data_IF_162044914818
#
_entry.id   IF_162044914818
#
_cell.length_a   1.000
_cell.length_b   1.000
_cell.length_c   1.000
_cell.angle_alpha   90.00
_cell.angle_beta   90.00
_cell.angle_gamma   90.00
#
_symmetry.space_group_name_H-M   'P 1'
#
loop_
_entity.id
_entity.type
_entity.pdbx_description
1 polymer ?
#
# COMPACT_ATOMS: atom_id res chain seq x y z
N UNK A 1 31.21 46.98 -2.43
CA UNK A 1 30.83 45.89 -1.81
C UNK A 1 31.58 44.75 -2.14
N UNK A 2 33.22 44.42 -1.67
CA UNK A 2 34.09 43.66 -2.08
C UNK A 2 33.23 42.16 -1.17
N UNK A 3 33.01 40.94 -1.69
CA UNK A 3 33.14 39.67 -1.54
C UNK A 3 33.85 38.89 -1.20
N UNK A 4 34.25 38.68 -0.04
CA UNK A 4 36.07 38.02 0.10
C UNK A 4 35.17 36.60 0.74
N UNK A 5 35.52 35.69 0.10
CA UNK A 5 35.21 33.92 0.32
C UNK A 5 36.49 33.78 1.05
N UNK A 6 36.64 32.93 2.12
CA UNK A 6 37.05 32.39 3.03
C UNK A 6 36.62 30.62 2.78
N UNK A 7 37.51 30.29 2.38
CA UNK A 7 36.94 28.52 2.86
C UNK A 7 38.03 28.18 3.50
N UNK A 8 37.69 27.57 3.98
CA UNK A 8 38.08 26.84 5.17
C UNK A 8 38.13 25.14 5.01
N UNK A 9 39.85 24.80 5.57
CA UNK A 9 40.15 23.14 5.10
C UNK A 9 39.40 22.30 6.12
N UNK A 10 38.72 21.33 6.45
CA UNK A 10 37.90 20.77 7.44
C UNK A 10 39.22 19.82 8.17
N UNK A 11 40.45 19.66 7.09
CA UNK A 11 41.70 18.78 7.64
C UNK A 11 42.26 19.57 8.78
N UNK A 12 42.73 20.42 8.70
CA UNK A 12 43.02 20.94 9.86
C UNK A 12 42.00 21.46 11.55
N UNK A 13 40.95 21.27 11.00
CA UNK A 13 40.15 20.97 12.24
C UNK A 13 40.17 19.55 12.86
N UNK A 14 40.76 18.72 12.22
CA UNK A 14 41.14 17.30 12.52
C UNK A 14 41.87 16.94 13.59
N UNK A 15 42.10 17.25 14.71
CA UNK A 15 42.94 16.64 15.78
C UNK A 15 43.37 14.67 15.54
N UNK A 16 44.54 14.90 15.29
CA UNK A 16 45.26 13.67 14.92
C UNK A 16 44.91 12.41 16.16
N UNK A 17 44.28 11.71 16.30
CA UNK A 17 44.12 10.58 17.42
C UNK A 17 45.25 10.20 17.83
N UNK A 18 45.69 10.31 19.25
CA UNK A 18 46.94 10.05 19.82
C UNK A 18 47.20 9.02 20.01
N UNK A 19 48.17 8.24 19.33
CA UNK A 19 48.17 6.98 19.16
C UNK A 19 48.08 6.21 21.12
N UNK A 20 47.03 5.92 21.26
CA UNK A 20 46.96 5.46 22.54
C UNK A 20 47.44 3.50 23.03
N UNK A 21 48.61 3.71 23.51
CA UNK A 21 49.91 2.40 23.56
C UNK A 21 49.09 2.26 24.63
N UNK A 22 47.96 1.02 24.59
CA UNK A 22 47.74 -0.22 25.31
C UNK A 22 48.71 -0.20 26.67
N UNK A 23 48.26 0.27 27.50
CA UNK A 23 48.88 -0.07 29.00
C UNK A 23 48.43 -1.64 29.23
N UNK A 24 49.55 -2.40 28.87
CA UNK A 24 49.97 -3.79 29.23
C UNK A 24 49.41 -3.98 30.93
N UNK A 25 47.52 -4.35 30.75
CA UNK A 25 47.14 -4.16 31.80
C UNK A 25 47.67 -5.66 32.61
N UNK A 26 47.47 -6.01 34.00
CA UNK A 26 47.44 -7.08 34.66
C UNK A 26 46.43 -8.12 34.69
N UNK A 27 46.25 -9.30 34.14
CA UNK A 27 45.08 -10.03 33.92
C UNK A 27 44.54 -10.54 35.16
N UNK A 28 43.41 -9.40 35.82
CA UNK A 28 42.72 -9.41 36.29
C UNK A 28 41.26 -10.74 36.06
N UNK A 29 41.51 -11.70 36.90
CA UNK A 29 40.47 -12.82 36.68
C UNK A 29 39.27 -12.39 36.10
N UNK A 30 38.76 -13.19 35.08
CA UNK A 30 37.52 -12.76 34.36
C UNK A 30 36.46 -13.13 35.46
N UNK A 31 35.44 -11.13 35.93
CA UNK A 31 34.13 -11.59 36.24
C UNK A 31 33.32 -11.90 34.89
N UNK A 32 33.12 -12.47 34.59
CA UNK A 32 31.35 -13.29 34.01
C UNK A 32 31.54 -12.27 32.56
N UNK A 33 32.85 -12.39 31.64
CA UNK A 33 32.17 -12.02 30.28
C UNK A 33 31.61 -12.76 29.13
N UNK A 34 30.19 -12.54 29.05
CA UNK A 34 29.36 -13.49 28.17
C UNK A 34 29.86 -13.28 27.04
N UNK A 35 31.03 -12.32 26.42
CA UNK A 35 31.64 -12.22 25.02
C UNK A 35 32.39 -13.34 24.89
N UNK A 36 32.17 -14.33 23.92
CA UNK A 36 33.20 -15.21 23.67
C UNK A 36 33.37 -14.45 22.00
N UNK A 37 35.07 -14.95 22.10
CA UNK A 37 35.46 -14.49 20.54
C UNK A 37 34.67 -15.41 19.78
N UNK A 38 33.57 -14.81 18.53
CA UNK A 38 33.54 -15.27 17.48
C UNK A 38 34.16 -15.45 16.46
N UNK A 39 34.11 -16.04 15.18
CA UNK A 39 34.60 -15.97 14.16
C UNK A 39 33.86 -15.13 12.79
N UNK A 40 34.69 -14.17 12.16
CA UNK A 40 34.07 -13.54 11.49
C UNK A 40 33.56 -13.85 10.09
N UNK A 41 33.78 -15.24 9.83
CA UNK A 41 32.80 -15.84 8.61
C UNK A 41 32.20 -16.39 9.36
N UNK A 42 31.13 -16.72 10.29
CA UNK A 42 30.56 -17.43 10.98
C UNK A 42 29.50 -16.22 11.06
N UNK A 43 29.73 -14.75 11.06
CA UNK A 43 29.20 -13.36 11.44
C UNK A 43 28.17 -13.52 10.28
N UNK A 44 29.64 -13.28 9.38
CA UNK A 44 28.92 -13.13 8.03
C UNK A 44 27.75 -13.82 7.08
N UNK A 45 28.00 -15.26 7.28
CA UNK A 45 26.75 -16.13 6.84
C UNK A 45 25.48 -15.97 7.16
N UNK A 46 25.91 -15.59 8.88
CA UNK A 46 24.38 -15.15 9.64
C UNK A 46 23.61 -13.77 8.83
N UNK A 47 24.30 -13.08 8.51
CA UNK A 47 23.96 -12.38 8.31
C UNK A 47 23.21 -12.31 6.72
N UNK A 48 24.22 -13.08 6.29
CA UNK A 48 23.97 -13.68 4.66
C UNK A 48 22.51 -14.41 4.38
N UNK A 49 22.21 -15.37 5.17
CA UNK A 49 20.98 -15.93 6.22
C UNK A 49 20.29 -15.96 6.13
N UNK A 50 20.34 -14.32 7.13
CA UNK A 50 18.97 -13.03 7.40
C UNK A 50 18.76 -13.05 6.32
N UNK A 51 18.97 -12.29 5.78
CA UNK A 51 19.03 -11.48 3.91
C UNK A 51 18.41 -12.31 3.33
N UNK A 52 18.58 -13.18 3.02
CA UNK A 52 17.70 -14.21 2.25
C UNK A 52 16.50 -14.73 2.75
N UNK A 53 16.05 -14.82 4.30
CA UNK A 53 14.80 -14.76 4.59
C UNK A 53 14.30 -13.79 4.54
N UNK A 54 14.75 -12.52 5.21
CA UNK A 54 14.15 -10.94 4.39
C UNK A 54 13.61 -10.74 3.17
N UNK A 55 14.62 -11.61 2.36
CA UNK A 55 14.07 -11.09 1.10
C UNK A 55 12.66 -12.27 0.84
N UNK A 56 12.51 -13.57 1.02
CA UNK A 56 11.70 -14.29 0.75
C UNK A 56 10.32 -13.59 1.51
N UNK A 57 10.83 -13.49 2.91
CA UNK A 57 9.27 -12.65 3.63
C UNK A 57 8.95 -11.27 2.43
N UNK A 58 9.48 -11.31 2.19
CA UNK A 58 9.24 -9.37 1.63
C UNK A 58 8.96 -9.95 0.19
N UNK A 59 9.15 -11.04 -0.39
CA UNK A 59 8.75 -11.20 -1.58
C UNK A 59 7.33 -11.74 -1.45
N UNK A 60 7.13 -12.58 -0.40
CA UNK A 60 5.89 -12.95 -0.28
C UNK A 60 4.66 -11.61 0.38
N UNK A 61 5.04 -10.71 1.18
CA UNK A 61 4.02 -9.82 1.19
C UNK A 61 3.84 -8.65 0.14
N UNK A 62 4.81 -8.73 -0.69
CA UNK A 62 4.19 -7.97 -1.76
C UNK A 62 3.51 -8.77 -2.55
N UNK A 63 3.38 -10.18 -2.50
CA UNK A 63 2.69 -11.00 -3.55
C UNK A 63 0.83 -11.27 -2.82
N UNK A 64 1.00 -10.94 -1.29
CA UNK A 64 -0.50 -11.35 -0.87
C UNK A 64 -1.06 -9.43 -0.95
N UNK A 65 -0.08 -8.04 -0.96
CA UNK A 65 -0.70 -7.41 -1.07
C UNK A 65 -1.30 -6.86 -2.85
N UNK A 66 -0.14 -7.65 -4.16
CA UNK A 66 -1.08 -7.50 -5.10
C UNK A 66 -2.38 -8.41 -5.32
N UNK A 67 -2.44 -9.23 -4.19
CA UNK A 67 -4.01 -10.04 -4.20
C UNK A 67 -4.93 -9.66 -2.84
N UNK A 68 -4.57 -8.53 -2.54
CA UNK A 68 -6.11 -8.16 -1.83
C UNK A 68 -6.99 -7.29 -2.46
N UNK A 69 -6.23 -6.65 -3.63
CA UNK A 69 -7.33 -5.92 -4.03
C UNK A 69 -8.75 -6.62 -5.23
N UNK A 70 -9.61 -6.41 -4.48
CA UNK A 70 -10.88 -6.86 -4.62
C UNK A 70 -12.23 -5.87 -5.34
N UNK A 71 -11.84 -5.72 -6.39
CA UNK A 71 -11.83 -4.94 -7.38
C UNK A 71 -13.76 -4.99 -7.75
N UNK A 72 -13.38 -6.22 -7.91
CA UNK A 72 -14.91 -7.50 -7.81
C UNK A 72 -16.46 -6.98 -6.93
N UNK A 73 -15.17 -6.90 -5.50
CA UNK A 73 -16.63 -7.06 -4.18
C UNK A 73 -16.95 -5.31 -4.39
N UNK A 74 -16.27 -4.62 -4.66
CA UNK A 74 -15.99 -3.17 -4.45
C UNK A 74 -17.14 -2.59 -5.72
N UNK A 75 -16.94 -3.43 -6.99
CA UNK A 75 -17.83 -3.01 -8.23
C UNK A 75 -19.27 -4.01 -7.47
N UNK A 76 -19.49 -4.44 -7.19
CA UNK A 76 -20.51 -4.83 -6.82
C UNK A 76 -21.41 -4.34 -5.59
N UNK A 77 -20.56 -4.27 -5.03
CA UNK A 77 -21.16 -2.98 -3.38
C UNK A 77 -21.54 -1.36 -3.92
N UNK A 78 -20.69 -1.56 -4.84
CA UNK A 78 -21.26 -0.14 -5.30
C UNK A 78 -22.61 -0.19 -6.43
N UNK A 79 -22.68 -1.15 -7.28
CA UNK A 79 -23.72 -1.36 -7.93
C UNK A 79 -25.38 -1.27 -7.22
N UNK A 80 -25.34 -2.29 -6.24
CA UNK A 80 -26.26 -2.48 -5.62
C UNK A 80 -26.64 -1.37 -4.78
N UNK A 81 -26.05 -0.37 -3.94
CA UNK A 81 -26.13 0.65 -3.46
C UNK A 81 -26.91 2.31 -4.98
N UNK A 82 -25.86 1.93 -6.05
CA UNK A 82 -26.89 2.42 -6.84
C UNK A 82 -28.14 2.13 -7.30
N UNK A 83 -28.47 0.67 -7.49
CA UNK A 83 -29.59 0.14 -7.66
C UNK A 83 -30.83 0.94 -6.53
N UNK A 84 -30.26 0.96 -5.61
CA UNK A 84 -31.31 1.34 -4.26
C UNK A 84 -31.71 2.79 -4.51
N UNK A 85 -30.27 3.82 -5.08
CA UNK A 85 -30.93 5.06 -5.27
C UNK A 85 -30.62 5.45 -6.93
N UNK A 86 -32.23 5.56 -7.36
CA UNK A 86 -32.38 6.09 -8.57
C UNK A 86 -31.95 7.35 -9.50
N UNK A 87 -30.70 8.21 -8.69
CA UNK A 87 -30.20 9.13 -8.86
C UNK A 87 -28.89 9.33 -9.00
N UNK A 88 -27.92 10.50 -9.74
CA UNK A 88 -26.45 10.28 -9.96
C UNK A 88 -26.56 11.17 -8.55
N UNK A 89 -25.17 10.37 -8.01
CA UNK A 89 -24.34 10.77 -6.84
C UNK A 89 -23.18 10.83 -6.83
N UNK A 90 -22.11 11.91 -6.26
CA UNK A 90 -21.30 12.41 -6.40
C UNK A 90 -20.25 11.11 -6.04
N UNK A 91 -18.99 10.76 -6.18
CA UNK A 91 -18.00 10.33 -5.63
C UNK A 91 -18.06 10.52 -4.04
N UNK A 92 -17.92 11.34 -3.71
CA UNK A 92 -18.01 11.77 -2.49
C UNK A 92 -18.75 10.92 -1.42
N UNK A 93 -20.34 11.25 -1.85
CA UNK A 93 -21.42 10.83 -1.10
C UNK A 93 -21.40 9.16 -0.83
N UNK A 94 -20.49 8.51 -1.82
CA UNK A 94 -20.81 6.98 -2.28
C UNK A 94 -19.74 6.70 -1.37
N UNK A 95 -18.30 7.58 -1.71
CA UNK A 95 -17.04 7.02 -0.55
C UNK A 95 -17.44 7.31 1.34
N UNK A 96 -18.37 7.86 1.49
CA UNK A 96 -19.27 8.37 2.87
C UNK A 96 -20.55 7.20 2.68
N UNK A 97 -20.84 7.39 2.25
CA UNK A 97 -22.49 6.13 2.36
C UNK A 97 -21.81 4.67 2.64
N UNK A 98 -20.88 4.30 1.72
CA UNK A 98 -20.44 2.43 1.93
C UNK A 98 -19.18 2.56 2.73
N UNK A 99 -19.23 3.94 3.73
CA UNK A 99 -17.63 3.54 4.56
C UNK A 99 -16.80 3.01 3.81
N UNK A 100 -16.28 3.46 2.40
CA UNK A 100 -15.30 2.25 1.67
C UNK A 100 -14.18 3.68 1.12
N UNK A 101 -12.93 3.52 2.06
CA UNK A 101 -11.79 4.38 1.37
C UNK A 101 -11.92 4.41 -0.11
N UNK A 102 -11.87 6.11 -0.04
CA UNK A 102 -11.91 6.72 -1.33
C UNK A 102 -11.14 5.98 -2.76
N UNK A 103 -9.80 5.34 -2.81
CA UNK A 103 -9.43 4.47 -3.39
C UNK A 103 -10.22 3.27 -3.97
N UNK A 104 -10.69 2.58 -3.45
CA UNK A 104 -11.24 1.54 -3.46
C UNK A 104 -12.79 1.40 -4.29
N UNK A 105 -13.27 2.60 -4.06
CA UNK A 105 -14.63 3.11 -4.60
C UNK A 105 -13.80 3.48 -6.11
N UNK A 106 -12.84 4.87 -6.03
CA UNK A 106 -12.57 4.78 -7.63
C UNK A 106 -12.14 4.04 -8.36
N UNK A 107 -11.55 2.75 -7.66
CA UNK A 107 -11.49 1.44 -8.81
C UNK A 107 -12.61 1.40 -8.88
N UNK A 108 -13.33 0.61 -7.88
CA UNK A 108 -14.87 0.23 -8.40
C UNK A 108 -15.69 0.96 -9.20
N UNK A 109 -15.79 2.19 -9.70
CA UNK A 109 -16.07 3.13 -10.51
C UNK A 109 -15.80 2.69 -11.63
N UNK A 110 -14.25 3.17 -11.56
CA UNK A 110 -13.61 2.80 -12.84
C UNK A 110 -13.67 1.43 -13.87
N UNK A 111 -13.58 0.47 -13.01
CA UNK A 111 -13.57 -0.80 -13.51
C UNK A 111 -14.88 -1.30 -13.39
N UNK A 112 -15.60 -0.97 -12.66
CA UNK A 112 -17.40 -1.03 -13.16
C UNK A 112 -18.18 -0.58 -14.47
N UNK A 113 -17.75 0.23 -15.16
CA UNK A 113 -18.34 0.40 -16.66
C UNK A 113 -19.55 1.49 -16.10
N UNK A 114 -19.76 1.69 -14.83
CA UNK A 114 -20.69 3.18 -14.36
C UNK A 114 -20.72 4.25 -15.58
N UNK A 115 -21.32 5.12 -15.66
CA UNK A 115 -21.10 6.68 -16.17
C UNK A 115 -20.75 7.55 -15.40
N UNK A 116 -19.24 8.08 -15.57
CA UNK A 116 -19.28 9.28 -15.04
C UNK A 116 -19.49 10.34 -15.75
N UNK A 117 -19.88 11.48 -14.88
CA UNK A 117 -20.51 12.66 -15.37
C UNK A 117 -19.58 14.09 -14.38
N UNK A 118 -18.89 14.91 -15.36
CA UNK A 118 -18.13 16.10 -14.22
C UNK A 118 -18.90 17.07 -14.59
N UNK A 119 -19.47 17.87 -13.91
CA UNK A 119 -20.27 18.73 -14.28
C UNK A 119 -19.80 20.30 -13.41
N UNK A 120 -18.83 20.40 -14.60
CA UNK A 120 -17.85 22.02 -14.56
C UNK A 120 -16.57 21.94 -14.52
N UNK A 121 -16.01 22.70 -14.09
CA UNK A 121 -14.07 22.68 -14.09
C UNK A 121 -13.85 21.22 -13.48
N UNK A 122 -12.54 20.94 -14.02
CA UNK A 122 -11.84 20.03 -14.05
C UNK A 122 -11.21 20.07 -12.39
N UNK A 123 -10.40 19.31 -11.73
CA UNK A 123 -10.56 19.15 -10.39
C UNK A 123 -11.65 20.16 -9.38
N UNK A 124 -12.27 21.08 -9.71
CA UNK A 124 -12.80 22.01 -8.81
C UNK A 124 -14.50 21.19 -8.57
N UNK A 125 -14.90 20.97 -9.90
CA UNK A 125 -16.20 20.43 -9.48
C UNK A 125 -16.03 18.93 -8.90
N UNK A 126 -17.29 18.24 -8.65
CA UNK A 126 -17.17 16.79 -7.50
C UNK A 126 -17.72 15.79 -9.22
N UNK A 127 -17.18 14.51 -9.28
CA UNK A 127 -17.84 13.76 -10.55
C UNK A 127 -18.90 12.98 -9.97
N UNK A 128 -19.34 12.74 -10.95
CA UNK A 128 -21.01 12.10 -10.42
C UNK A 128 -20.94 10.21 -10.98
N UNK A 129 -21.86 9.78 -10.33
CA UNK A 129 -21.63 8.27 -11.03
C UNK A 129 -23.29 8.04 -11.05
N UNK A 130 -23.39 7.46 -12.41
CA UNK A 130 -24.78 6.68 -12.73
C UNK A 130 -24.66 5.41 -13.06
N UNK A 131 -25.91 4.52 -12.57
CA UNK A 131 -25.59 2.97 -13.55
C UNK A 131 -26.19 3.01 -14.69
N UNK A 132 -25.13 2.19 -15.35
CA UNK A 132 -25.28 2.48 -17.18
C UNK A 132 -26.28 1.74 -17.52
N UNK A 133 -27.01 2.50 -18.22
CA UNK A 133 -28.29 1.31 -19.24
C UNK A 133 -27.63 0.16 -19.79
N UNK A 134 -26.51 -0.52 -19.94
CA UNK A 134 -25.74 -1.61 -20.25
C UNK A 134 -26.25 -2.39 -19.22
N UNK A 135 -25.53 -2.25 -17.79
CA UNK A 135 -25.57 -2.70 -16.68
C UNK A 135 -26.90 -3.47 -16.25
N UNK A 136 -28.42 -1.87 -16.30
CA UNK A 136 -29.99 -2.52 -16.35
C UNK A 136 -30.06 -3.48 -17.35
N UNK A 137 -29.93 -3.83 -18.72
CA UNK A 137 -29.48 -5.22 -19.31
C UNK A 137 -29.47 -6.37 -18.67
N UNK A 138 -28.11 -6.39 -18.43
CA UNK A 138 -27.41 -7.66 -18.28
C UNK A 138 -28.41 -7.96 -16.82
N UNK A 139 -28.78 -7.36 -15.98
CA UNK A 139 -29.67 -7.98 -14.61
C UNK A 139 -31.15 -8.06 -14.91
N UNK A 140 -31.86 -7.70 -16.05
CA UNK A 140 -33.10 -8.35 -16.27
C UNK A 140 -33.00 -9.38 -17.01
N UNK A 141 -31.70 -9.83 -17.78
CA UNK A 141 -31.54 -11.41 -18.13
C UNK A 141 -31.66 -12.03 -17.12
N UNK A 142 -30.75 -11.84 -15.81
CA UNK A 142 -30.47 -12.38 -14.94
C UNK A 142 -31.76 -12.75 -14.10
N UNK A 143 -32.57 -11.81 -13.68
CA UNK A 143 -33.45 -12.12 -13.01
C UNK A 143 -34.75 -12.28 -13.63
N UNK A 144 -34.59 -12.89 -14.90
CA UNK A 144 -35.64 -13.72 -15.88
C UNK A 144 -35.19 -14.96 -16.23
N UNK A 145 -34.31 -15.67 -16.08
CA UNK A 145 -33.75 -16.79 -15.73
C UNK A 145 -34.03 -17.58 -14.87
N UNK A 146 -33.74 -16.85 -13.25
CA UNK A 146 -34.94 -17.67 -12.04
C UNK A 146 -36.10 -17.30 -12.23
N UNK A 147 -36.87 -16.64 -12.61
CA UNK A 147 -38.35 -16.66 -12.45
C UNK A 147 -38.81 -17.54 -13.39
N UNK A 148 -37.95 -17.69 -14.45
CA UNK A 148 -38.20 -19.40 -15.27
C UNK A 148 -38.30 -20.48 -14.69
N UNK A 149 -37.70 -20.78 -14.04
CA UNK A 149 -37.09 -21.99 -12.88
C UNK A 149 -38.05 -22.35 -12.01
N UNK A 150 -38.69 -21.49 -11.08
CA UNK A 150 -39.88 -21.92 -10.62
C UNK A 150 -41.20 -22.33 -10.67
N UNK A 151 -41.47 -21.97 -12.14
CA UNK A 151 -42.72 -22.45 -12.96
C UNK A 151 -42.66 -23.20 -13.43
N UNK A 152 -41.44 -24.62 -13.29
CA UNK A 152 -42.17 -26.11 -13.55
C UNK A 152 -41.92 -27.18 -12.85
N UNK A 153 -43.17 -27.23 -11.69
CA UNK A 153 -42.88 -28.17 -10.98
C UNK A 153 -44.46 -27.94 -10.37
N UNK A 154 -45.79 -28.35 -11.38
CA UNK A 154 -46.92 -28.55 -11.47
C UNK A 154 -47.13 -29.91 -11.88
#
# INVERSE_FOLDING_TARGET
MVRQAMAVDLSDLMELARSRQQRAKPIAKPKESIAAPVDKAAVLAMVDQLEAEDEAAQKQSILVIAHSEDVASWTAAILEWLQTTLLSVSIAELSDSLEMPWIEVWLGVLFGGFQLEQRGTFYESPIWVKCSDDQAMTLRQDGQLEAGKLGLAE
#
